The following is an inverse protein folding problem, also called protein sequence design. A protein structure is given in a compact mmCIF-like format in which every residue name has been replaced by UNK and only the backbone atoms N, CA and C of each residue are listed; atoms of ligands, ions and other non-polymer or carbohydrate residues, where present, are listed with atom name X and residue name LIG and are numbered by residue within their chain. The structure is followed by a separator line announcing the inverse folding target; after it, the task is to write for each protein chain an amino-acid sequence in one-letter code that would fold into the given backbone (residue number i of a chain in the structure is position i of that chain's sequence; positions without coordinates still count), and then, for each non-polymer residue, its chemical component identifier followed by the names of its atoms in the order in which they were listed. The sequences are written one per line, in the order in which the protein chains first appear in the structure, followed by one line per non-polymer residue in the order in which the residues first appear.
data_IF_851578358840
#
_entry.id   IF_851578358840
#
_cell.length_a   1.000
_cell.length_b   1.000
_cell.length_c   1.000
_cell.angle_alpha   90.00
_cell.angle_beta   90.00
_cell.angle_gamma   90.00
#
_symmetry.space_group_name_H-M   'P 1'
#
loop_
_entity.id
_entity.type
_entity.pdbx_description
1 polymer ?
#
# COMPACT_ATOMS: atom_id res chain seq x y z
N UNK A 1 52.20 -28.08 -4.04
CA UNK A 1 51.08 -27.19 -4.54
C UNK A 1 50.90 -26.80 -3.26
N UNK A 2 50.69 -24.92 -3.29
CA UNK A 2 49.85 -23.83 -2.86
C UNK A 2 48.84 -23.37 -3.07
N UNK A 3 47.59 -23.54 -3.20
CA UNK A 3 46.68 -23.03 -3.67
C UNK A 3 46.50 -21.74 -2.90
N UNK A 4 46.73 -20.69 -3.80
CA UNK A 4 46.37 -19.49 -3.95
C UNK A 4 45.23 -18.61 -3.55
N UNK A 5 44.41 -18.19 -2.89
CA UNK A 5 42.97 -17.53 -3.39
C UNK A 5 42.90 -16.11 -3.24
N UNK A 6 42.88 -15.67 -3.81
CA UNK A 6 42.71 -14.53 -4.26
C UNK A 6 41.24 -13.90 -4.55
N UNK A 7 41.09 -12.93 -3.58
CA UNK A 7 40.32 -12.09 -2.86
C UNK A 7 39.68 -11.19 -3.75
N UNK A 8 38.43 -10.75 -4.23
CA UNK A 8 37.90 -10.15 -5.26
C UNK A 8 37.07 -9.87 -4.71
N UNK A 9 37.35 -8.08 -4.86
CA UNK A 9 36.37 -6.51 -4.35
C UNK A 9 35.09 -6.69 -5.35
N UNK A 10 34.47 -6.33 -4.45
CA UNK A 10 33.22 -6.16 -4.97
C UNK A 10 32.83 -4.81 -4.86
N UNK A 11 32.47 -4.08 -5.84
CA UNK A 11 32.30 -3.08 -5.99
C UNK A 11 30.84 -2.49 -6.41
N UNK A 12 30.47 -2.29 -5.25
CA UNK A 12 28.81 -1.32 -4.93
C UNK A 12 28.61 -1.06 -7.29
N UNK A 13 27.38 -1.65 -7.36
CA UNK A 13 27.03 -0.72 -8.89
C UNK A 13 26.24 0.84 -8.32
N UNK A 14 26.86 1.33 -9.41
CA UNK A 14 26.60 3.03 -9.39
C UNK A 14 24.78 3.29 -9.38
N UNK A 15 24.64 4.21 -8.99
CA UNK A 15 23.39 4.87 -8.65
C UNK A 15 22.75 5.10 -10.19
N UNK A 16 21.24 4.70 -10.55
CA UNK A 16 21.08 5.09 -11.76
C UNK A 16 20.52 6.60 -11.90
N UNK A 17 20.71 7.61 -13.30
CA UNK A 17 20.13 8.90 -13.49
C UNK A 17 18.83 8.36 -13.81
N UNK A 18 17.77 9.64 -12.54
CA UNK A 18 16.45 9.93 -13.03
C UNK A 18 16.34 10.26 -14.36
N UNK A 19 16.27 9.70 -15.28
CA UNK A 19 15.85 10.16 -16.90
C UNK A 19 14.29 10.07 -16.55
N UNK A 20 13.69 11.46 -16.76
CA UNK A 20 12.57 12.06 -17.10
C UNK A 20 11.82 11.33 -18.20
N UNK A 21 11.17 10.48 -18.16
CA UNK A 21 10.36 9.72 -19.42
C UNK A 21 9.54 10.59 -19.78
N UNK A 22 9.39 10.97 -20.88
CA UNK A 22 8.35 12.30 -21.35
C UNK A 22 6.96 11.61 -21.84
N UNK A 23 6.27 11.74 -20.69
CA UNK A 23 5.13 10.78 -20.76
C UNK A 23 4.22 11.95 -22.04
N UNK A 24 3.80 11.44 -22.89
CA UNK A 24 2.79 11.95 -23.62
C UNK A 24 1.79 11.82 -23.41
N UNK A 25 1.55 13.53 -24.02
CA UNK A 25 0.43 14.57 -23.32
C UNK A 25 -1.13 14.03 -23.89
N UNK A 26 -1.35 13.12 -24.45
CA UNK A 26 -2.62 12.70 -25.04
C UNK A 26 -2.69 11.87 -23.58
N UNK A 27 -2.36 11.38 -22.81
CA UNK A 27 -2.50 10.82 -21.24
C UNK A 27 -3.82 11.79 -20.62
N UNK A 28 -3.89 12.86 -20.22
CA UNK A 28 -4.36 14.17 -19.51
C UNK A 28 -5.99 14.14 -19.90
N UNK A 29 -6.38 13.46 -20.73
CA UNK A 29 -7.98 13.92 -20.99
C UNK A 29 -8.96 13.16 -20.24
N UNK A 30 -8.25 12.32 -20.14
CA UNK A 30 -9.48 11.17 -19.88
C UNK A 30 -9.72 10.79 -18.43
N UNK A 31 -8.75 12.16 -17.47
CA UNK A 31 -8.86 11.94 -16.14
C UNK A 31 -10.18 13.76 -15.39
N UNK A 32 -10.41 14.34 -16.28
CA UNK A 32 -11.85 15.23 -16.38
C UNK A 32 -12.98 14.58 -16.29
N UNK A 33 -13.35 14.08 -16.67
CA UNK A 33 -14.46 13.31 -16.88
C UNK A 33 -15.24 12.33 -15.56
N UNK A 34 -14.46 12.65 -14.45
CA UNK A 34 -14.88 11.69 -13.25
C UNK A 34 -14.62 12.07 -11.56
N UNK A 35 -15.44 13.86 -11.96
CA UNK A 35 -16.73 14.24 -10.82
C UNK A 35 -17.99 13.98 -11.38
N UNK A 36 -18.46 12.81 -10.19
CA UNK A 36 -19.95 12.70 -10.09
C UNK A 36 -20.58 13.82 -9.68
N UNK A 37 -21.41 14.91 -10.08
CA UNK A 37 -22.47 15.38 -9.40
C UNK A 37 -22.89 14.81 -7.82
N UNK A 38 -22.28 15.17 -7.07
CA UNK A 38 -23.40 14.53 -5.76
C UNK A 38 -23.86 16.29 -5.54
N UNK A 39 -25.79 15.70 -5.77
CA UNK A 39 -26.37 16.59 -4.96
C UNK A 39 -27.47 15.71 -4.83
N UNK A 40 -27.86 15.19 -3.29
CA UNK A 40 -29.29 14.87 -3.11
C UNK A 40 -29.34 15.03 -1.33
N UNK A 41 -30.14 15.56 -0.84
CA UNK A 41 -30.08 15.86 0.86
C UNK A 41 -30.84 14.59 1.84
N UNK A 42 -30.11 14.68 3.04
CA UNK A 42 -30.83 15.15 4.45
C UNK A 42 -32.14 13.71 4.50
N UNK A 43 -31.69 13.21 5.50
CA UNK A 43 -33.10 13.23 6.75
C UNK A 43 -32.49 12.58 7.78
N UNK A 44 -32.70 14.09 8.73
CA UNK A 44 -32.34 14.23 10.19
C UNK A 44 -33.21 13.62 11.20
N UNK A 45 -32.54 12.61 12.14
CA UNK A 45 -33.36 12.44 13.31
C UNK A 45 -32.76 12.29 14.75
N UNK A 46 -32.70 13.66 15.47
CA UNK A 46 -32.49 13.37 16.75
C UNK A 46 -33.13 12.67 17.64
N UNK A 47 -32.87 11.99 18.53
CA UNK A 47 -33.71 12.26 19.92
C UNK A 47 -33.30 11.93 20.82
N UNK A 48 -33.63 12.34 21.90
CA UNK A 48 -32.31 12.62 23.24
C UNK A 48 -32.19 11.97 24.01
N UNK A 49 -31.64 12.65 25.23
CA UNK A 49 -31.24 12.28 26.55
C UNK A 49 -31.43 11.19 27.46
N UNK A 50 -30.40 10.98 28.10
CA UNK A 50 -30.63 10.77 29.88
C UNK A 50 -29.28 10.74 30.27
N UNK A 51 -29.60 11.34 31.41
CA UNK A 51 -28.47 11.87 32.66
C UNK A 51 -29.03 11.00 34.03
N UNK A 52 -27.90 10.55 34.57
CA UNK A 52 -27.46 10.54 36.05
C UNK A 52 -26.25 10.55 36.66
N UNK A 53 -26.93 10.99 38.18
CA UNK A 53 -25.13 11.44 38.45
C UNK A 53 -25.27 11.27 40.03
N UNK A 54 -24.18 10.58 40.56
CA UNK A 54 -24.21 10.53 41.86
C UNK A 54 -22.49 10.25 42.23
N UNK A 55 -21.52 11.17 42.59
CA UNK A 55 -21.24 11.05 43.94
C UNK A 55 -20.23 9.97 44.77
N UNK A 56 -19.06 10.14 45.84
CA UNK A 56 -18.80 11.23 46.34
C UNK A 56 -17.55 10.55 47.22
N UNK A 57 -16.25 11.22 47.27
CA UNK A 57 -15.64 11.11 48.39
C UNK A 57 -14.61 10.17 49.30
N UNK A 58 -13.53 9.84 49.31
CA UNK A 58 -12.79 10.71 50.21
C UNK A 58 -11.27 9.76 50.24
N UNK A 59 -9.99 11.09 50.30
CA UNK A 59 -9.35 11.01 51.08
C UNK A 59 -8.29 10.38 52.09
N UNK A 60 -6.69 10.55 51.75
CA UNK A 60 -5.51 10.40 52.81
C UNK A 60 -4.81 9.08 52.01
N UNK A 61 -3.52 9.53 52.37
CA UNK A 61 -3.05 10.40 53.40
C UNK A 61 -1.32 9.31 52.88
N UNK A 62 -0.43 10.32 52.68
CA UNK A 62 1.01 10.16 52.90
C UNK A 62 1.69 9.13 51.90
N UNK A 63 2.87 9.93 51.26
CA UNK A 63 4.61 9.84 51.91
C UNK A 63 5.19 10.17 51.05
N UNK A 64 6.38 11.74 51.48
CA UNK A 64 7.29 12.52 51.39
C UNK A 64 8.56 11.12 51.06
N UNK A 65 9.28 11.43 50.09
CA UNK A 65 10.68 11.66 50.12
C UNK A 65 11.56 11.29 48.69
N UNK A 66 12.39 12.14 48.30
CA UNK A 66 13.70 11.87 47.49
C UNK A 66 13.43 13.11 46.02
N UNK A 67 13.74 13.97 45.98
CA UNK A 67 13.90 14.91 45.24
C UNK A 67 15.38 14.30 44.31
N UNK A 68 15.39 13.47 43.32
CA UNK A 68 15.98 13.11 42.19
C UNK A 68 16.30 14.52 40.98
N UNK A 69 17.12 15.64 40.94
CA UNK A 69 17.13 16.23 40.15
C UNK A 69 17.89 15.56 38.60
N UNK A 70 17.52 14.94 38.10
CA UNK A 70 18.02 15.02 36.70
C UNK A 70 17.18 15.48 36.11
N UNK A 71 18.70 16.58 35.22
CA UNK A 71 18.46 17.64 34.72
C UNK A 71 17.81 17.17 33.02
N UNK A 72 16.74 17.67 33.17
CA UNK A 72 15.99 17.45 31.78
C UNK A 72 16.87 18.02 30.93
N UNK A 73 17.58 17.50 29.85
CA UNK A 73 18.42 18.12 28.65
C UNK A 73 17.08 18.68 28.00
N UNK A 74 16.65 20.09 27.79
CA UNK A 74 16.21 20.59 27.36
C UNK A 74 16.34 20.73 25.81
N UNK A 75 16.07 19.13 25.28
CA UNK A 75 16.39 18.54 23.27
C UNK A 75 15.76 20.11 22.95
N UNK A 76 17.03 20.98 22.23
CA UNK A 76 16.47 22.47 21.67
C UNK A 76 15.45 22.30 20.61
N UNK A 77 14.25 22.49 20.46
CA UNK A 77 13.84 22.49 19.25
C UNK A 77 14.87 23.19 18.66
N UNK A 78 15.29 22.32 17.40
CA UNK A 78 15.64 22.96 16.21
C UNK A 78 15.05 24.46 15.68
N UNK A 79 15.42 25.40 15.79
CA UNK A 79 15.01 26.75 15.11
C UNK A 79 15.10 26.09 13.39
N UNK A 80 14.00 25.56 12.94
CA UNK A 80 13.83 25.14 11.37
C UNK A 80 14.50 26.24 10.77
N UNK A 81 15.06 24.97 9.85
CA UNK A 81 16.38 26.06 8.60
C UNK A 81 15.03 26.48 7.99
N UNK A 82 15.34 27.88 6.97
CA UNK A 82 14.47 28.64 6.71
C UNK A 82 13.77 27.87 5.16
N UNK A 83 14.87 27.02 4.78
CA UNK A 83 14.05 26.03 3.57
C UNK A 83 13.76 24.64 3.77
N UNK A 84 12.40 24.80 5.14
CA UNK A 84 12.41 23.77 5.52
C UNK A 84 10.40 24.24 5.43
N UNK A 85 10.16 25.57 4.98
CA UNK A 85 9.11 26.30 4.77
C UNK A 85 9.00 26.64 3.00
N UNK A 86 10.04 26.51 2.44
CA UNK A 86 10.15 25.92 0.68
C UNK A 86 9.66 25.03 0.35
N UNK A 87 9.43 23.59 0.85
CA UNK A 87 8.79 22.31 0.96
C UNK A 87 7.14 22.42 2.11
N UNK A 88 6.68 23.45 2.02
CA UNK A 88 5.11 23.77 2.74
C UNK A 88 5.22 22.94 3.19
N UNK A 89 5.36 22.29 4.22
CA UNK A 89 5.26 20.86 4.99
C UNK A 89 3.87 20.95 5.47
N UNK A 90 2.87 20.97 5.10
CA UNK A 90 1.08 20.88 4.95
C UNK A 90 1.57 19.39 5.45
N UNK A 91 1.20 19.76 7.36
CA UNK A 91 1.01 18.47 8.29
C UNK A 91 0.13 17.18 7.31
N UNK A 92 0.73 16.37 7.08
CA UNK A 92 0.02 14.79 6.42
C UNK A 92 -0.84 14.26 6.72
N UNK A 93 -1.99 14.95 6.24
CA UNK A 93 -2.95 14.15 6.86
C UNK A 93 -3.49 12.81 6.80
N UNK A 94 -3.18 12.29 8.45
CA UNK A 94 -3.18 10.76 8.70
C UNK A 94 -4.44 10.43 8.34
N UNK A 95 -4.68 9.25 7.65
CA UNK A 95 -6.13 8.75 7.52
C UNK A 95 -6.87 8.14 9.04
N UNK A 96 -8.19 8.80 9.29
CA UNK A 96 -8.56 8.75 10.23
C UNK A 96 -9.81 7.23 10.04
N UNK A 97 -10.21 7.19 8.82
CA UNK A 97 -11.41 5.98 8.50
C UNK A 97 -10.88 5.25 6.88
N UNK A 98 -11.39 4.36 6.84
CA UNK A 98 -10.82 3.63 5.66
C UNK A 98 -11.44 4.03 4.58
N UNK A 99 -12.58 5.46 4.53
CA UNK A 99 -12.79 6.11 3.37
C UNK A 99 -11.96 6.56 3.66
N UNK A 100 -11.03 8.14 4.19
CA UNK A 100 -9.96 8.68 4.05
C UNK A 100 -9.04 7.91 3.78
N UNK A 101 -8.38 6.61 3.67
CA UNK A 101 -7.79 5.55 3.61
C UNK A 101 -7.78 5.60 1.66
N UNK A 102 -8.99 5.17 1.89
CA UNK A 102 -9.39 4.64 -0.15
C UNK A 102 -9.38 6.69 -0.83
N UNK A 103 -9.53 7.40 -0.13
CA UNK A 103 -9.67 8.84 -1.17
C UNK A 103 -7.88 9.19 -1.14
N UNK A 104 -7.22 8.89 -0.03
CA UNK A 104 -5.86 9.08 -0.30
C UNK A 104 -4.91 7.92 -0.83
N UNK A 105 -5.23 7.05 -0.85
CA UNK A 105 -4.81 5.69 -2.15
C UNK A 105 -5.34 6.42 -3.50
N UNK A 106 -6.51 6.21 -3.73
CA UNK A 106 -6.67 6.74 -5.16
C UNK A 106 -5.47 8.61 -5.79
N UNK A 107 -5.80 9.06 -4.59
CA UNK A 107 -5.01 10.38 -4.83
C UNK A 107 -3.42 9.89 -5.15
N UNK A 108 -2.97 8.92 -4.94
CA UNK A 108 -1.48 8.42 -4.70
C UNK A 108 -1.26 7.46 -5.59
N UNK A 109 -2.22 7.11 -6.47
CA UNK A 109 -2.08 6.01 -7.63
C UNK A 109 -2.18 7.09 -8.79
N UNK A 110 -2.97 8.16 -8.62
CA UNK A 110 -3.54 9.00 -9.66
C UNK A 110 -1.88 10.00 -10.03
N UNK A 111 -1.32 10.34 -8.97
CA UNK A 111 0.04 11.29 -9.17
C UNK A 111 0.61 10.07 -9.54
N UNK A 112 1.25 8.42 -9.08
CA UNK A 112 1.99 7.94 -9.55
C UNK A 112 1.78 7.27 -11.24
N UNK A 113 0.51 7.51 -11.73
CA UNK A 113 0.36 7.12 -13.11
C UNK A 113 0.41 8.34 -13.84
N UNK A 114 0.33 9.80 -13.44
CA UNK A 114 0.39 10.96 -14.39
C UNK A 114 1.97 11.03 -13.83
N UNK A 115 2.67 10.96 -12.92
CA UNK A 115 4.07 10.51 -13.04
C UNK A 115 5.10 9.82 -14.13
N UNK A 116 4.09 8.98 -14.49
CA UNK A 116 4.52 7.86 -15.25
C UNK A 116 5.55 6.61 -14.70
N UNK A 117 5.82 6.52 -12.80
CA UNK A 117 6.25 5.62 -12.60
C UNK A 117 6.07 4.01 -13.04
N UNK A 118 6.89 3.83 -13.00
CA UNK A 118 7.00 2.08 -14.07
C UNK A 118 6.50 0.78 -13.00
N UNK A 119 6.84 0.95 -11.42
CA UNK A 119 7.20 0.09 -10.23
C UNK A 119 6.50 0.49 -9.36
N UNK A 120 5.57 0.74 -8.92
CA UNK A 120 4.52 1.08 -7.85
C UNK A 120 4.32 0.01 -6.69
N UNK A 121 4.71 -0.31 -5.62
CA UNK A 121 3.86 -0.39 -4.38
C UNK A 121 3.22 0.04 -3.64
N UNK A 122 2.14 -0.63 -3.08
CA UNK A 122 0.86 -0.24 -2.46
C UNK A 122 0.57 -1.44 -1.53
N UNK A 123 0.46 -0.78 0.07
CA UNK A 123 0.26 -1.91 1.04
C UNK A 123 -1.04 -0.98 1.84
N UNK A 124 -1.72 -1.90 2.12
CA UNK A 124 -3.09 -2.03 3.18
C UNK A 124 -3.07 -2.71 4.10
N UNK A 125 -3.53 -2.27 5.76
CA UNK A 125 -3.57 -3.34 6.53
C UNK A 125 -4.15 -4.82 6.64
N UNK A 126 -3.97 -6.03 6.93
CA UNK A 126 -4.27 -7.21 6.35
C UNK A 126 -5.42 -7.68 6.23
N UNK A 127 -6.32 -7.36 5.92
CA UNK A 127 -8.14 -7.94 6.09
C UNK A 127 -8.95 -6.79 5.82
N UNK A 128 -8.23 -5.66 5.66
CA UNK A 128 -9.19 -3.98 5.81
C UNK A 128 -9.75 -4.06 4.79
N UNK A 129 -11.21 -4.55 4.56
CA UNK A 129 -12.49 -4.31 3.25
C UNK A 129 -12.83 -2.95 3.25
N UNK A 130 -12.49 -2.13 1.94
CA UNK A 130 -13.04 -1.09 1.38
C UNK A 130 -14.27 -0.81 1.33
N UNK A 131 -15.10 -1.81 1.56
CA UNK A 131 -16.81 -1.29 1.12
C UNK A 131 -17.13 -1.66 -0.21
N UNK A 132 -16.39 -2.47 -1.19
CA UNK A 132 -16.12 -2.15 -2.40
C UNK A 132 -17.23 -3.15 -2.95
N UNK A 133 -17.34 -4.18 -1.63
CA UNK A 133 -18.11 -5.88 -2.04
C UNK A 133 -19.56 -5.87 -0.60
N UNK A 134 -19.41 -4.23 -0.10
CA UNK A 134 -20.95 -4.16 0.57
C UNK A 134 -20.56 -3.93 2.01
N UNK A 135 -19.21 -4.66 2.46
CA UNK A 135 -18.42 -4.88 4.06
C UNK A 135 -17.42 -4.00 4.02
N UNK A 136 -17.49 -2.69 4.68
CA UNK A 136 -16.52 -1.97 5.18
C UNK A 136 -15.77 -1.87 6.73
N UNK A 137 -14.67 -2.29 7.30
CA UNK A 137 -14.08 -2.66 7.76
C UNK A 137 -14.12 -0.86 8.52
N UNK A 138 -13.77 -0.84 10.15
CA UNK A 138 -13.81 0.41 9.85
C UNK A 138 -11.65 0.06 9.95
N UNK A 139 -10.91 1.37 9.96
CA UNK A 139 -9.98 1.38 9.91
C UNK A 139 -8.54 0.66 11.59
N UNK A 140 -9.22 -0.32 12.26
CA UNK A 140 -8.62 -0.83 13.30
C UNK A 140 -8.54 -2.48 13.59
N UNK A 141 -7.55 -2.66 14.04
CA UNK A 141 -7.06 -3.97 14.22
C UNK A 141 -8.15 -4.76 14.88
N UNK A 142 -8.61 -5.91 14.13
CA UNK A 142 -9.96 -6.85 15.16
C UNK A 142 -9.00 -7.35 15.67
N UNK A 143 -9.55 -7.89 16.63
CA UNK A 143 -9.47 -8.36 18.18
C UNK A 143 -9.49 -9.56 17.23
N UNK A 144 -8.05 -10.69 17.20
CA UNK A 144 -7.99 -11.83 16.55
C UNK A 144 -7.41 -11.93 15.32
N UNK A 145 -7.25 -13.53 14.99
CA UNK A 145 -6.49 -13.78 14.01
C UNK A 145 -7.24 -13.52 12.97
N UNK A 146 -6.69 -12.80 11.65
CA UNK A 146 -7.44 -12.11 10.80
C UNK A 146 -7.71 -13.37 10.13
N UNK A 147 -9.44 -14.27 9.48
CA UNK A 147 -9.29 -15.21 8.34
C UNK A 147 -9.06 -15.19 7.28
N UNK A 148 -8.18 -15.60 6.41
CA UNK A 148 -7.61 -16.14 5.37
C UNK A 148 -9.13 -15.77 4.19
N UNK A 149 -10.53 -15.66 4.58
CA UNK A 149 -11.81 -15.80 3.95
C UNK A 149 -12.12 -13.94 3.29
N UNK A 150 -11.52 -13.35 4.77
CA UNK A 150 -11.32 -12.29 5.04
C UNK A 150 -10.09 -11.32 4.18
N UNK A 151 -8.86 -12.18 4.47
CA UNK A 151 -7.36 -11.88 3.73
C UNK A 151 -7.97 -11.86 2.19
N UNK A 152 -8.32 -12.58 1.48
CA UNK A 152 -9.07 -12.48 0.09
C UNK A 152 -9.84 -12.05 -0.06
N UNK A 153 -11.04 -11.43 0.61
CA UNK A 153 -11.93 -10.98 -0.13
C UNK A 153 -11.25 -9.50 0.34
N UNK A 154 -10.36 -8.66 1.37
CA UNK A 154 -9.50 -7.58 0.58
C UNK A 154 -9.10 -7.33 -0.18
N UNK A 155 -8.01 -8.31 -0.25
CA UNK A 155 -7.25 -8.27 -1.33
C UNK A 155 -7.74 -8.01 -2.79
N UNK A 156 -8.76 -8.99 -3.01
CA UNK A 156 -10.28 -9.13 -4.08
C UNK A 156 -10.55 -7.69 -4.13
N UNK A 157 -11.06 -7.00 -3.18
CA UNK A 157 -11.79 -5.60 -3.00
C UNK A 157 -10.46 -4.52 -3.58
N UNK A 158 -9.31 -4.47 -2.89
CA UNK A 158 -8.27 -3.56 -3.62
C UNK A 158 -7.81 -3.77 -4.74
N UNK A 159 -8.13 -4.93 -5.82
CA UNK A 159 -8.01 -5.50 -6.68
C UNK A 159 -9.14 -5.10 -7.58
N UNK A 160 -10.27 -4.97 -6.98
CA UNK A 160 -11.35 -4.62 -7.59
C UNK A 160 -11.30 -2.82 -7.50
N UNK A 161 -10.92 -1.64 -6.88
CA UNK A 161 -10.79 -0.96 -6.84
C UNK A 161 -9.53 -0.47 -8.40
N UNK A 162 -8.67 -1.24 -7.80
CA UNK A 162 -7.77 -0.47 -9.58
C UNK A 162 -8.56 -0.78 -10.91
N UNK A 163 -9.19 -1.97 -10.63
CA UNK A 163 -10.10 -2.08 -11.95
C UNK A 163 -10.98 -1.33 -12.52
N UNK A 164 -11.21 -0.50 -11.18
CA UNK A 164 -12.53 0.58 -11.09
C UNK A 164 -11.77 2.58 -11.24
N UNK A 165 -10.76 2.02 -11.04
CA UNK A 165 -9.74 3.48 -11.05
C UNK A 165 -9.23 3.54 -12.87
N UNK A 166 -8.70 2.09 -13.53
CA UNK A 166 -8.28 1.90 -14.47
C UNK A 166 -9.13 1.76 -15.71
N UNK A 167 -10.83 1.84 -15.46
CA UNK A 167 -12.01 1.78 -16.58
C UNK A 167 -11.30 2.66 -17.82
N UNK A 168 -10.93 3.64 -17.64
CA UNK A 168 -10.71 4.56 -19.31
C UNK A 168 -9.62 3.82 -19.81
N UNK A 169 -8.62 2.95 -19.55
CA UNK A 169 -7.53 2.05 -19.84
C UNK A 169 -7.61 0.67 -19.89
N UNK A 170 -9.21 0.09 -19.73
CA UNK A 170 -9.39 -1.19 -19.17
C UNK A 170 -8.85 -2.13 -19.95
N UNK A 171 -8.77 -2.06 -21.55
CA UNK A 171 -8.29 -2.78 -22.55
C UNK A 171 -6.51 -3.05 -22.41
N UNK A 172 -5.75 -2.08 -21.36
CA UNK A 172 -4.23 -2.56 -21.39
C UNK A 172 -4.12 -3.22 -19.54
N UNK A 173 -5.19 -3.19 -18.97
CA UNK A 173 -4.60 -3.81 -17.95
C UNK A 173 -5.24 -5.44 -17.68
N UNK A 174 -4.26 -5.80 -16.90
CA UNK A 174 -3.81 -7.17 -16.38
C UNK A 174 -3.66 -7.28 -14.68
N UNK A 175 -4.58 -7.77 -14.02
CA UNK A 175 -4.66 -8.33 -12.59
C UNK A 175 -4.52 -9.99 -12.88
N UNK A 176 -2.90 -10.15 -11.80
CA UNK A 176 -3.01 -11.21 -11.67
C UNK A 176 -2.90 -11.80 -10.29
N UNK A 177 -3.42 -12.93 -10.09
CA UNK A 177 -3.57 -13.28 -8.38
C UNK A 177 -2.66 -14.59 -8.40
N UNK A 178 -2.11 -14.83 -7.16
CA UNK A 178 -1.14 -15.67 -6.61
C UNK A 178 -2.02 -17.07 -6.82
N UNK A 179 -3.16 -16.93 -6.60
CA UNK A 179 -3.81 -18.69 -7.27
C UNK A 179 -5.11 -18.47 -8.02
N UNK A 180 -5.24 -19.59 -8.92
CA UNK A 180 -6.37 -19.65 -9.74
C UNK A 180 -7.73 -19.66 -8.91
N UNK A 181 -7.93 -20.04 -8.08
CA UNK A 181 -9.08 -20.34 -7.30
C UNK A 181 -9.34 -18.65 -6.77
N UNK A 182 -8.39 -17.88 -6.44
CA UNK A 182 -8.84 -16.18 -5.84
C UNK A 182 -8.86 -15.60 -7.63
N UNK A 183 -8.15 -15.64 -8.81
CA UNK A 183 -8.72 -15.56 -9.85
C UNK A 183 -10.34 -15.70 -10.45
N UNK A 184 -10.76 -17.19 -9.96
CA UNK A 184 -12.18 -17.74 -10.57
C UNK A 184 -13.05 -16.61 -9.54
N UNK A 185 -12.54 -16.60 -8.36
CA UNK A 185 -13.55 -16.29 -7.54
C UNK A 185 -13.71 -14.52 -7.77
N UNK A 186 -12.51 -14.03 -7.98
CA UNK A 186 -12.63 -12.66 -8.61
C UNK A 186 -13.18 -12.46 -10.11
N UNK A 187 -13.18 -13.15 -10.80
CA UNK A 187 -14.57 -13.72 -11.94
C UNK A 187 -15.40 -13.52 -11.93
N UNK A 188 -16.22 -14.69 -10.92
CA UNK A 188 -17.68 -14.65 -10.75
C UNK A 188 -18.09 -13.23 -9.91
N UNK A 189 -16.94 -12.80 -8.95
CA UNK A 189 -17.78 -11.92 -8.41
C UNK A 189 -18.00 -10.61 -9.22
N UNK A 190 -17.22 -10.66 -10.03
CA UNK A 190 -17.29 -9.25 -10.47
C UNK A 190 -17.75 -8.99 -12.02
N UNK A 191 -18.32 -10.75 -12.30
CA UNK A 191 -19.20 -10.69 -13.80
C UNK A 191 -18.56 -9.66 -15.06
N UNK A 192 -19.50 -9.29 -15.38
CA UNK A 192 -19.12 -8.48 -16.36
C UNK A 192 -18.69 -7.05 -17.01
N UNK A 193 -19.16 -6.94 -15.31
CA UNK A 193 -18.38 -5.27 -14.81
C UNK A 193 -16.83 -5.67 -15.22
N UNK A 194 -16.14 -6.74 -15.32
CA UNK A 194 -14.51 -6.47 -15.55
C UNK A 194 -14.05 -5.96 -16.75
N UNK A 195 -15.14 -5.84 -17.46
CA UNK A 195 -14.82 -5.05 -19.11
C UNK A 195 -14.22 -5.87 -19.88
N UNK A 196 -12.79 -5.27 -20.53
CA UNK A 196 -12.09 -5.33 -20.90
C UNK A 196 -10.75 -6.33 -20.36
N UNK A 197 -10.47 -6.23 -18.96
CA UNK A 197 -9.40 -6.23 -18.23
C UNK A 197 -9.01 -7.83 -18.27
N UNK A 198 -7.66 -8.40 -18.09
CA UNK A 198 -7.73 -10.14 -17.90
C UNK A 198 -7.30 -10.22 -16.80
N UNK A 199 -7.81 -11.14 -16.28
CA UNK A 199 -7.54 -11.49 -14.67
C UNK A 199 -6.93 -13.15 -15.16
N UNK A 200 -5.92 -13.15 -14.84
CA UNK A 200 -4.77 -14.27 -14.68
C UNK A 200 -4.40 -14.78 -13.17
N UNK A 201 -3.55 -16.36 -13.07
CA UNK A 201 -3.38 -16.66 -12.21
C UNK A 201 -1.46 -16.97 -12.51
N UNK A 202 -0.81 -16.40 -11.41
CA UNK A 202 0.95 -16.94 -11.29
C UNK A 202 1.17 -17.99 -11.10
N UNK A 203 -0.24 -18.65 -10.64
CA UNK A 203 0.20 -19.82 -9.53
C UNK A 203 1.20 -21.07 -11.08
N UNK A 204 2.13 -21.59 -10.92
CA UNK A 204 2.48 -22.91 -11.47
C UNK A 204 1.37 -23.83 -11.85
N UNK A 205 0.62 -24.08 -12.87
CA UNK A 205 -0.43 -24.69 -13.42
C UNK A 205 -0.02 -26.20 -12.97
N UNK A 206 -0.26 -26.45 -11.63
CA UNK A 206 0.08 -27.82 -11.91
C UNK A 206 -0.46 -29.17 -12.97
N UNK A 207 0.66 -29.69 -13.74
CA UNK A 207 0.09 -29.67 -15.34
C UNK A 207 -0.58 -31.33 -15.09
N UNK A 208 -1.59 -31.27 -14.57
CA UNK A 208 -2.54 -32.07 -14.22
C UNK A 208 -3.49 -31.78 -15.66
N UNK A 209 -3.06 -32.41 -16.58
CA UNK A 209 -4.12 -32.79 -17.80
C UNK A 209 -5.97 -32.45 -17.49
N UNK A 210 -6.18 -31.49 -17.32
CA UNK A 210 -7.52 -31.38 -17.16
C UNK A 210 -8.10 -30.54 -18.48
N UNK A 211 -9.11 -31.30 -19.56
CA UNK A 211 -9.70 -30.71 -20.66
C UNK A 211 -10.87 -30.22 -19.78
N UNK A 212 -11.01 -29.35 -20.26
CA UNK A 212 -12.52 -27.91 -19.66
C UNK A 212 -12.87 -27.37 -18.64
N UNK A 213 -12.10 -26.71 -18.22
CA UNK A 213 -12.48 -25.41 -17.59
C UNK A 213 -11.83 -24.08 -17.57
N UNK A 214 -12.44 -22.82 -17.47
CA UNK A 214 -11.87 -21.80 -17.92
C UNK A 214 -11.18 -21.26 -16.84
N UNK A 215 -9.83 -21.67 -16.54
CA UNK A 215 -8.63 -21.05 -15.77
C UNK A 215 -7.14 -20.45 -16.36
N UNK A 216 -7.37 -20.08 -17.09
CA UNK A 216 -5.97 -19.83 -17.66
C UNK A 216 -4.43 -19.03 -16.92
N UNK A 217 -4.32 -20.11 -16.71
CA UNK A 217 -2.80 -20.15 -15.98
C UNK A 217 -1.66 -20.13 -16.75
N UNK A 218 -1.06 -18.66 -16.79
CA UNK A 218 0.13 -18.22 -17.58
C UNK A 218 1.30 -18.58 -17.45
N UNK A 219 2.31 -19.00 -17.86
CA UNK A 219 3.75 -19.27 -17.86
C UNK A 219 4.17 -17.61 -17.69
N UNK A 220 5.35 -17.18 -16.73
CA UNK A 220 5.82 -16.00 -17.22
C UNK A 220 6.24 -15.71 -18.47
N UNK A 221 6.80 -16.22 -19.60
CA UNK A 221 7.07 -16.13 -20.97
C UNK A 221 5.86 -15.94 -21.35
N UNK A 222 4.70 -16.47 -21.39
CA UNK A 222 3.26 -15.84 -21.74
C UNK A 222 2.80 -14.40 -21.94
N UNK A 223 2.55 -13.97 -20.34
CA UNK A 223 2.29 -13.24 -19.24
C UNK A 223 3.59 -11.73 -20.30
N UNK A 224 4.53 -12.32 -20.11
CA UNK A 224 5.69 -11.65 -20.49
C UNK A 224 5.34 -10.66 -22.10
N UNK A 225 4.89 -12.21 -22.96
CA UNK A 225 4.98 -11.53 -24.44
C UNK A 225 3.44 -10.62 -24.36
N UNK A 226 2.26 -11.44 -23.53
CA UNK A 226 1.17 -10.69 -23.70
C UNK A 226 1.03 -9.14 -23.31
N UNK A 227 1.98 -8.67 -22.35
CA UNK A 227 2.04 -7.80 -21.52
C UNK A 227 3.11 -6.49 -22.88
N UNK A 228 3.94 -7.26 -23.26
CA UNK A 228 4.69 -6.53 -24.54
C UNK A 228 3.91 -6.35 -25.46
N UNK A 229 2.99 -7.28 -26.32
CA UNK A 229 1.92 -7.33 -27.54
C UNK A 229 1.14 -5.89 -27.21
N UNK A 230 0.52 -5.79 -25.46
CA UNK A 230 0.00 -4.69 -25.18
C UNK A 230 0.64 -3.22 -25.52
N UNK A 231 1.81 -3.46 -24.88
CA UNK A 231 2.30 -2.45 -24.38
C UNK A 231 3.09 -1.76 -26.15
N UNK A 232 2.71 -2.24 -26.84
CA UNK A 232 3.27 -1.75 -28.32
C UNK A 232 2.34 -1.40 -29.31
N UNK A 233 0.84 -1.59 -28.72
CA UNK A 233 -0.36 -1.01 -28.92
C UNK A 233 -0.08 0.58 -29.33
N UNK A 234 -0.24 1.11 -30.30
CA UNK A 234 -0.20 2.85 -30.43
C UNK A 234 -1.43 3.32 -29.02
N UNK A 235 -2.25 2.55 -28.23
CA UNK A 235 -2.87 2.74 -27.14
C UNK A 235 -2.48 3.08 -25.87
N UNK A 236 -1.28 3.09 -25.87
CA UNK A 236 0.16 3.13 -24.39
C UNK A 236 0.09 2.64 -23.41
N UNK A 237 0.52 2.69 -22.50
CA UNK A 237 1.08 1.71 -21.80
C UNK A 237 0.74 0.82 -21.44
N UNK A 238 1.49 -0.24 -20.57
CA UNK A 238 0.54 -1.55 -20.63
C UNK A 238 0.67 -1.32 -18.32
N UNK A 239 -0.48 -1.89 -18.00
CA UNK A 239 -0.35 -1.88 -16.81
C UNK A 239 -0.52 -2.97 -16.02
N UNK A 240 0.22 -3.79 -15.03
CA UNK A 240 -0.04 -5.42 -14.63
C UNK A 240 -0.31 -4.91 -12.92
N UNK A 241 -1.13 -5.68 -12.45
CA UNK A 241 -1.28 -5.09 -10.76
C UNK A 241 -1.38 -6.93 -10.21
N UNK A 242 -0.27 -7.35 -9.64
CA UNK A 242 -0.56 -8.30 -8.99
C UNK A 242 -0.59 -8.19 -7.77
N UNK A 243 -1.52 -8.94 -7.31
CA UNK A 243 -2.37 -9.20 -6.15
C UNK A 243 -1.90 -10.16 -5.38
N UNK A 244 -1.37 -9.92 -3.71
CA UNK A 244 -0.38 -10.25 -2.92
C UNK A 244 0.00 -11.30 -3.27
N UNK A 245 1.37 -10.96 -3.68
CA UNK A 245 2.87 -12.38 -4.30
C UNK A 245 2.81 -12.79 -3.42
N UNK A 246 3.22 -13.98 -3.17
CA UNK A 246 4.31 -14.79 -2.35
C UNK A 246 5.91 -14.54 -2.92
N UNK A 247 6.75 -15.32 -2.32
CA UNK A 247 7.76 -15.35 -2.74
C UNK A 247 8.26 -16.38 -3.74
N UNK A 248 7.82 -16.87 -4.40
CA UNK A 248 7.80 -17.84 -5.68
C UNK A 248 7.12 -16.45 -7.04
N UNK A 249 6.11 -15.80 -6.53
CA UNK A 249 5.57 -14.84 -7.71
C UNK A 249 6.49 -13.68 -7.32
N UNK A 250 7.14 -12.90 -6.64
CA UNK A 250 7.52 -12.20 -6.71
C UNK A 250 9.20 -12.27 -7.56
N UNK A 251 9.94 -13.43 -7.66
CA UNK A 251 10.94 -13.90 -8.35
C UNK A 251 10.52 -13.90 -9.66
N UNK A 252 9.02 -14.55 -10.22
CA UNK A 252 8.68 -14.32 -11.58
C UNK A 252 8.50 -12.98 -11.59
N UNK A 253 7.97 -11.95 -10.79
CA UNK A 253 7.86 -10.72 -11.23
C UNK A 253 8.98 -9.39 -11.56
N UNK A 254 9.91 -10.04 -10.60
CA UNK A 254 11.18 -9.15 -10.90
C UNK A 254 12.01 -10.02 -12.04
N UNK A 255 11.82 -11.29 -12.54
CA UNK A 255 12.04 -11.53 -14.37
C UNK A 255 11.31 -10.56 -15.18
N UNK A 256 10.23 -10.74 -14.80
CA UNK A 256 9.13 -9.94 -15.90
C UNK A 256 9.47 -8.04 -15.60
N UNK A 257 9.92 -7.71 -14.96
CA UNK A 257 9.88 -6.38 -14.54
C UNK A 257 11.25 -5.56 -15.28
N UNK A 258 12.24 -7.25 -15.35
CA UNK A 258 13.12 -6.72 -16.56
C UNK A 258 13.17 -6.84 -17.52
N UNK A 259 12.09 -8.13 -18.60
CA UNK A 259 12.02 -8.41 -19.20
C UNK A 259 11.34 -7.14 -20.17
N UNK A 260 9.50 -6.84 -19.58
CA UNK A 260 8.90 -5.56 -20.25
C UNK A 260 9.61 -4.32 -20.25
N UNK A 261 10.50 -4.10 -19.38
CA UNK A 261 10.93 -2.57 -19.46
C UNK A 261 9.98 -1.76 -19.29
N UNK A 262 10.48 -0.58 -19.29
CA UNK A 262 9.83 0.76 -18.81
C UNK A 262 8.21 1.20 -19.22
N UNK A 263 8.01 0.56 -20.84
CA UNK A 263 6.81 0.78 -21.23
C UNK A 263 5.63 -0.07 -20.06
N UNK A 264 5.46 -0.93 -19.35
CA UNK A 264 4.50 -1.43 -18.52
C UNK A 264 4.92 -0.70 -17.33
N UNK A 265 3.82 -0.64 -16.88
CA UNK A 265 3.64 -0.09 -15.27
C UNK A 265 2.97 -1.52 -14.29
N UNK A 266 3.95 -1.54 -13.21
CA UNK A 266 3.60 -2.68 -12.32
C UNK A 266 3.19 -2.14 -10.95
N UNK A 267 2.00 -2.68 -10.77
CA UNK A 267 1.51 -2.63 -9.37
C UNK A 267 1.39 -3.43 -8.11
N UNK A 268 2.05 -3.97 -7.30
CA UNK A 268 2.61 -4.56 -6.59
C UNK A 268 1.26 -4.33 -5.01
N UNK A 269 0.39 -4.95 -4.86
CA UNK A 269 -0.47 -4.59 -4.26
C UNK A 269 -0.44 -6.04 -3.00
N UNK A 270 -0.55 -5.48 -1.66
CA UNK A 270 -0.22 -6.05 -0.34
C UNK A 270 0.73 -7.36 -0.62
N UNK A 271 2.20 -6.59 -1.24
CA UNK A 271 3.39 -7.71 -1.70
C UNK A 271 4.25 -7.61 -0.24
N UNK A 272 3.67 -6.88 0.81
CA UNK A 272 4.44 -6.88 2.14
C UNK A 272 5.77 -7.00 1.95
N UNK A 273 6.55 -5.81 0.91
CA UNK A 273 7.96 -6.04 0.56
C UNK A 273 8.62 -5.13 2.14
N UNK A 274 7.84 -4.58 2.42
CA UNK A 274 8.20 -3.59 3.72
C UNK A 274 8.22 -3.49 5.63
N UNK A 275 8.92 -3.31 6.06
CA UNK A 275 8.08 -3.56 7.60
C UNK A 275 8.06 -5.08 7.68
N UNK A 276 8.83 -5.76 7.58
CA UNK A 276 8.96 -7.00 8.06
C UNK A 276 9.85 -7.27 9.26
N UNK A 277 9.58 -8.34 10.16
CA UNK A 277 10.38 -8.36 10.90
C UNK A 277 11.59 -9.56 10.82
N UNK A 278 11.63 -10.10 9.68
CA UNK A 278 12.73 -11.49 9.37
C UNK A 278 13.31 -10.62 8.28
N UNK A 279 14.90 -10.76 7.67
CA UNK A 279 15.07 -10.20 6.54
C UNK A 279 14.94 -11.17 5.62
N UNK A 280 14.45 -10.97 4.41
CA UNK A 280 14.75 -11.82 3.16
C UNK A 280 15.06 -10.86 1.82
N UNK A 281 16.33 -11.07 1.85
CA UNK A 281 17.19 -10.83 0.48
C UNK A 281 16.01 -9.93 -1.26
N UNK A 282 15.50 -11.05 -1.21
CA UNK A 282 14.55 -10.85 -2.90
C UNK A 282 13.65 -9.26 -2.27
N UNK A 283 12.89 -9.65 -1.28
CA UNK A 283 12.25 -8.51 -1.12
C UNK A 283 12.83 -7.08 -0.90
N UNK A 284 13.65 -7.49 0.28
CA UNK A 284 14.92 -6.00 0.12
C UNK A 284 14.76 -5.24 -0.98
N UNK A 285 15.85 -6.37 -2.08
CA UNK A 285 16.11 -5.59 -3.30
C UNK A 285 14.73 -4.96 -4.02
N UNK A 286 13.80 -5.82 -4.35
CA UNK A 286 12.40 -5.24 -4.98
C UNK A 286 11.93 -4.18 -4.03
N UNK A 287 11.90 -3.84 -2.62
CA UNK A 287 11.70 -2.72 -1.75
C UNK A 287 12.81 -1.24 -2.62
N UNK A 288 13.57 -1.95 -2.53
CA UNK A 288 14.78 -0.90 -3.62
C UNK A 288 14.33 -0.13 -4.75
N UNK A 289 14.14 -1.16 -5.52
CA UNK A 289 13.45 -1.35 -7.12
C UNK A 289 12.14 -0.75 -7.00
N UNK A 290 11.50 -0.63 -6.19
CA UNK A 290 9.21 0.06 -6.22
C UNK A 290 9.28 0.67 -5.21
N UNK A 291 8.63 2.10 -6.07
CA UNK A 291 8.52 3.06 -4.89
C UNK A 291 7.13 2.90 -4.22
N UNK A 292 7.31 3.32 -3.24
CA UNK A 292 6.10 2.94 -2.12
C UNK A 292 5.57 4.15 -1.93
N UNK A 293 4.39 4.03 -3.35
CA UNK A 293 3.22 5.16 -3.32
C UNK A 293 2.41 5.09 -2.59
N UNK A 294 1.39 3.95 -1.66
CA UNK A 294 0.74 4.23 -0.51
C UNK A 294 1.01 3.13 0.49
N UNK A 295 0.71 3.16 1.64
CA UNK A 295 1.46 2.25 2.46
C UNK A 295 0.48 2.71 3.76
N UNK A 296 -0.31 1.89 4.48
CA UNK A 296 -0.98 2.04 5.36
C UNK A 296 -0.52 0.78 6.48
N UNK A 297 0.06 0.39 7.32
CA UNK A 297 0.33 -0.35 8.52
C UNK A 297 -0.10 -0.18 9.60
N UNK A 298 -1.25 -0.90 10.31
CA UNK A 298 -1.04 -1.30 11.79
C UNK A 298 0.14 -1.73 12.68
N UNK A 299 0.62 -1.25 13.17
CA UNK A 299 1.41 -1.51 14.46
C UNK A 299 1.17 -1.54 15.72
N UNK A 300 1.73 -2.07 16.73
CA UNK A 300 1.13 -2.30 17.95
C UNK A 300 0.43 -3.66 18.11
N UNK A 301 0.44 -3.99 19.39
CA UNK A 301 -0.18 -4.89 20.20
C UNK A 301 -1.94 -5.38 19.51
N UNK A 302 -2.25 -3.70 19.40
CA UNK A 302 -3.91 -4.10 18.91
C UNK A 302 -4.06 -2.72 18.28
N UNK A 303 -3.09 -2.74 17.28
CA UNK A 303 -3.05 -1.56 16.13
C UNK A 303 -3.32 0.32 16.52
N UNK A 304 -2.51 0.29 18.04
CA UNK A 304 -2.54 1.72 18.25
C UNK A 304 -1.90 2.59 17.71
N UNK A 305 -0.28 2.16 17.16
CA UNK A 305 0.21 2.74 15.46
C UNK A 305 -0.59 2.62 14.53
N UNK A 306 -0.12 3.60 13.43
CA UNK A 306 0.02 3.43 11.87
C UNK A 306 1.28 3.92 11.51
N UNK A 307 1.78 3.14 10.66
CA UNK A 307 3.10 3.70 9.47
C UNK A 307 1.78 4.09 8.35
N UNK A 308 2.25 5.07 8.41
CA UNK A 308 1.72 6.10 6.56
C UNK A 308 2.56 6.48 5.38
N UNK A 309 2.14 5.85 4.66
CA UNK A 309 2.86 6.96 3.48
C UNK A 309 1.86 7.14 2.13
N UNK A 310 1.98 8.24 1.72
CA UNK A 310 0.99 8.57 0.89
C UNK A 310 1.53 9.64 -0.39
N UNK A 311 1.40 9.28 -1.60
CA UNK A 311 2.18 10.02 -2.76
C UNK A 311 1.31 11.14 -3.01
N UNK A 312 1.83 12.23 -2.60
CA UNK A 312 0.89 13.60 -2.81
C UNK A 312 1.52 14.34 -3.85
N UNK A 313 2.66 14.87 -3.57
CA UNK A 313 3.20 16.26 -4.21
C UNK A 313 4.92 15.61 -5.00
N UNK A 314 4.82 14.13 -5.34
CA UNK A 314 6.26 13.77 -5.54
C UNK A 314 6.98 13.37 -4.36
N UNK A 315 6.85 13.69 -3.23
CA UNK A 315 7.79 13.64 -1.87
C UNK A 315 6.95 13.49 -0.96
N UNK A 316 6.50 12.77 -0.04
CA UNK A 316 5.78 12.13 0.84
C UNK A 316 6.26 11.41 1.56
N UNK A 317 6.53 11.94 3.05
CA UNK A 317 7.60 11.35 4.01
C UNK A 317 6.65 10.19 4.18
N UNK A 318 7.33 9.27 5.61
CA UNK A 318 6.27 8.30 6.18
C UNK A 318 6.20 9.03 7.43
N UNK A 319 5.12 8.37 7.96
CA UNK A 319 4.54 9.05 9.10
C UNK A 319 4.27 8.13 10.33
N UNK A 320 5.10 8.35 11.28
CA UNK A 320 4.07 7.01 12.59
C UNK A 320 3.22 8.19 13.28
N UNK A 321 2.19 7.46 13.71
CA UNK A 321 1.00 8.30 13.96
C UNK A 321 0.66 7.02 15.35
N UNK A 322 0.01 7.34 16.50
CA UNK A 322 -0.58 6.52 17.54
C UNK A 322 -2.02 7.59 17.45
N UNK A 323 -2.61 6.38 17.72
CA UNK A 323 -4.40 6.08 17.42
C UNK A 323 -4.93 5.65 18.67
N UNK A 324 -5.55 6.95 19.54
CA UNK A 324 -6.14 6.75 20.19
C UNK A 324 -7.46 5.73 20.25
N UNK A 325 -7.50 4.17 20.30
CA UNK A 325 -8.61 3.35 20.15
C UNK A 325 -9.97 3.82 21.67
N UNK A 326 -11.27 3.88 20.92
CA UNK A 326 -11.57 4.07 19.90
C UNK A 326 -11.65 5.14 19.03
N UNK A 327 -11.27 6.51 19.52
CA UNK A 327 -10.82 6.96 18.90
C UNK A 327 -10.02 6.98 17.34
N UNK A 328 -10.57 7.48 16.38
CA UNK A 328 -9.88 7.62 15.28
C UNK A 328 -8.86 8.60 14.89
N UNK A 329 -8.86 9.74 16.02
CA UNK A 329 -8.18 10.81 16.00
C UNK A 329 -6.57 9.79 16.18
N UNK A 330 -5.47 10.16 14.95
CA UNK A 330 -3.97 9.47 14.65
C UNK A 330 -3.25 11.37 15.43
N UNK A 331 -2.51 10.86 16.69
CA UNK A 331 -1.54 11.88 16.95
C UNK A 331 -0.09 11.53 15.95
N UNK A 332 0.46 11.99 15.12
CA UNK A 332 1.66 11.92 14.79
C UNK A 332 2.70 12.03 15.88
N UNK A 333 3.44 11.28 16.05
CA UNK A 333 4.45 10.74 16.86
C UNK A 333 6.15 11.15 15.97
N UNK A 334 6.43 10.79 14.60
CA UNK A 334 7.64 11.18 13.96
C UNK A 334 7.08 11.29 12.56
N UNK A 335 8.12 11.89 11.64
CA UNK A 335 7.71 12.18 10.76
C UNK A 335 9.81 11.58 9.78
N UNK A 336 9.76 11.36 8.55
CA UNK A 336 11.11 10.96 7.92
C UNK A 336 10.73 10.83 6.19
N UNK A 337 11.55 10.89 5.22
CA UNK A 337 11.69 10.50 4.03
C UNK A 337 12.05 9.17 4.34
N UNK A 338 12.69 8.50 5.24
CA UNK A 338 13.17 6.99 5.37
C UNK A 338 12.09 6.37 5.92
N UNK A 339 11.64 5.10 5.54
CA UNK A 339 10.63 4.15 6.44
C UNK A 339 11.68 3.94 7.59
N UNK A 340 10.63 4.08 8.68
CA UNK A 340 11.03 3.52 9.89
C UNK A 340 11.33 2.19 10.15
N UNK A 341 12.23 2.26 10.79
CA UNK A 341 12.96 1.12 11.64
C UNK A 341 12.30 0.57 12.08
N UNK A 342 12.50 -1.37 12.47
CA UNK A 342 11.63 -1.92 13.39
C UNK A 342 12.26 -1.56 14.78
N UNK A 343 13.29 -1.43 14.80
CA UNK A 343 13.42 -0.90 16.22
C UNK A 343 12.85 0.63 16.79
N UNK A 344 12.69 1.49 15.94
CA UNK A 344 11.70 2.58 16.22
C UNK A 344 10.66 2.16 16.48
N UNK A 345 10.16 1.31 15.50
CA UNK A 345 8.30 0.77 16.12
C UNK A 345 8.37 0.08 17.07
N UNK A 346 9.33 -0.66 17.49
CA UNK A 346 9.27 -0.99 18.89
C UNK A 346 9.44 0.01 20.17
N UNK A 347 10.27 0.75 20.07
CA UNK A 347 10.55 1.92 21.11
C UNK A 347 8.91 2.68 21.18
N UNK A 348 8.24 3.27 20.20
CA UNK A 348 7.30 3.60 20.37
C UNK A 348 6.29 2.77 20.39
N UNK A 349 6.25 1.88 20.37
CA UNK A 349 4.85 0.50 20.44
C UNK A 349 5.13 -0.75 20.94
N UNK A 350 5.89 -0.84 22.34
CA UNK A 350 5.85 -2.10 22.96
C UNK A 350 5.07 -3.06 22.71
N UNK A 351 5.51 -4.57 22.60
CA UNK A 351 4.54 -5.36 22.65
C UNK A 351 3.92 -5.92 24.05
#
# INVERSE_FOLDING_TARGET
MQISLSAASFSSPRGWPARAVAVPKSNSQWLSSWLPLERSASCSRAVARETSSAAAAAAAAGVALASSRCRAAKVGRRAGAPWDSFFGSSPVKVPSSTNETMEALKGSIEVAVKGGLPRVDVELPSGLRLGVENVMDPLVLSEGEVGTEQISQADRELARLFLAMFKAVNKNLTIAFRTSSLAAAAKEKWGAKVGNARIVSLGKGSSSKSSFAAGSSVSGDSLARSLQATADTKTGAGFLVVVAPRKEHLKLVADLSNEVGSKTCIFLLNARLRGRSKPDALRDDLAEQYNAVFHARLVGSRGEGLVYRALQDGSSPWVVARRELPKTVATELWQSIEEPSSDRLQTEFPS
#
